data_IF_276071013992
#
_entry.id   IF_276071013992
#
_cell.length_a   1.000
_cell.length_b   1.000
_cell.length_c   1.000
_cell.angle_alpha   90.00
_cell.angle_beta   90.00
_cell.angle_gamma   90.00
#
_symmetry.space_group_name_H-M   'P 1'
#
loop_
_entity.id
_entity.type
_entity.pdbx_description
1 polymer ?
#
# COMPACT_ATOMS: atom_id res chain seq x y z
N UNK A 1 26.99 6.81 18.65
CA UNK A 1 25.48 7.10 19.46
C UNK A 1 25.91 8.74 18.54
N UNK A 2 24.77 8.88 17.35
CA UNK A 2 24.58 9.91 17.23
C UNK A 2 23.13 10.50 17.77
N UNK A 3 23.47 11.41 18.92
CA UNK A 3 22.39 11.87 19.71
C UNK A 3 21.64 13.14 18.08
N UNK A 4 20.89 13.07 17.93
CA UNK A 4 20.02 13.72 17.13
C UNK A 4 18.67 14.53 17.73
N UNK A 5 19.49 15.90 18.12
CA UNK A 5 18.90 16.63 18.97
C UNK A 5 17.33 16.72 17.93
N UNK A 6 15.81 16.28 18.60
CA UNK A 6 14.68 16.78 18.35
C UNK A 6 14.86 17.89 18.41
N UNK A 7 14.35 18.91 17.67
CA UNK A 7 14.00 20.09 17.35
C UNK A 7 12.98 20.56 18.50
N UNK A 8 13.26 21.60 19.15
CA UNK A 8 12.87 22.01 20.44
C UNK A 8 11.26 22.34 19.49
N UNK A 9 10.99 22.97 18.37
CA UNK A 9 9.91 22.91 17.48
C UNK A 9 9.77 22.52 16.22
N UNK A 10 8.59 21.72 15.88
CA UNK A 10 7.98 21.07 14.48
C UNK A 10 6.94 22.21 14.15
N UNK A 11 7.78 22.03 12.32
CA UNK A 11 6.39 22.90 11.67
C UNK A 11 5.22 21.98 11.20
N UNK A 12 5.24 20.51 11.20
CA UNK A 12 4.48 19.65 10.44
C UNK A 12 5.14 17.97 10.72
N UNK A 13 4.32 17.37 10.92
CA UNK A 13 4.41 15.53 10.77
C UNK A 13 4.01 15.24 9.35
N UNK A 14 4.38 14.20 9.02
CA UNK A 14 4.41 13.29 7.72
C UNK A 14 4.35 12.24 7.86
N UNK A 15 3.07 11.15 8.08
CA UNK A 15 3.15 9.89 7.88
C UNK A 15 2.78 8.88 7.01
N UNK A 16 3.37 8.29 6.56
CA UNK A 16 3.23 6.96 5.88
C UNK A 16 2.40 5.81 5.80
N UNK A 17 0.82 5.61 5.06
CA UNK A 17 0.32 4.65 5.57
C UNK A 17 0.37 3.20 5.56
N UNK A 18 1.20 3.05 4.94
CA UNK A 18 2.20 1.41 4.61
C UNK A 18 3.03 1.01 5.49
N UNK A 19 4.27 1.92 6.02
CA UNK A 19 5.39 1.90 6.46
C UNK A 19 5.03 2.66 8.09
N UNK A 20 4.09 3.43 8.27
CA UNK A 20 4.49 4.39 9.63
C UNK A 20 3.34 4.18 10.37
N UNK A 21 2.14 3.70 10.04
CA UNK A 21 0.81 3.52 10.33
C UNK A 21 -0.30 2.34 10.60
N UNK A 22 0.29 1.94 9.26
CA UNK A 22 -0.59 0.25 9.22
C UNK A 22 0.30 -1.02 9.21
N UNK A 23 -0.36 -1.81 10.30
CA UNK A 23 0.52 -2.77 10.26
C UNK A 23 0.00 -3.84 8.98
N UNK A 24 0.86 -3.70 7.96
CA UNK A 24 0.78 -4.69 6.56
C UNK A 24 1.15 -6.55 7.18
N UNK A 25 1.24 -6.25 8.39
CA UNK A 25 1.87 -7.59 8.64
C UNK A 25 2.90 -8.41 7.60
N UNK A 26 3.72 -7.25 7.46
CA UNK A 26 4.99 -8.04 6.85
C UNK A 26 6.28 -8.64 8.06
N UNK A 27 6.85 -9.29 6.84
CA UNK A 27 8.24 -9.76 7.38
C UNK A 27 7.87 -11.24 8.34
N UNK A 28 5.96 -11.69 7.87
CA UNK A 28 5.78 -13.12 8.17
C UNK A 28 6.30 -14.14 6.86
N UNK A 29 5.69 -15.08 6.72
CA UNK A 29 5.84 -15.89 5.88
C UNK A 29 5.04 -15.50 4.88
N UNK A 30 5.47 -15.92 3.18
CA UNK A 30 4.50 -15.49 2.36
C UNK A 30 3.60 -15.67 2.38
N UNK A 31 2.89 -15.08 1.71
CA UNK A 31 0.73 -14.99 1.73
C UNK A 31 0.61 -15.16 3.14
N UNK A 32 1.42 -14.00 4.13
CA UNK A 32 0.70 -13.59 5.11
C UNK A 32 0.32 -11.82 5.50
N UNK A 33 1.16 -11.48 4.38
CA UNK A 33 0.94 -9.97 4.12
C UNK A 33 -0.56 -9.52 3.70
N UNK A 34 -0.92 -8.27 3.77
CA UNK A 34 -2.71 -8.03 3.62
C UNK A 34 -2.45 -7.87 1.95
N UNK A 35 -0.92 -7.65 1.37
CA UNK A 35 -1.37 -7.30 0.08
C UNK A 35 -0.62 -8.52 -0.58
N UNK A 36 0.07 -9.38 -0.01
CA UNK A 36 0.05 -10.65 -0.93
C UNK A 36 -1.51 -12.07 -0.55
N UNK A 37 -1.67 -11.28 0.43
CA UNK A 37 -2.82 -12.27 0.36
C UNK A 37 -4.31 -11.99 -0.45
N UNK A 38 -4.57 -10.49 -0.62
CA UNK A 38 -5.34 -10.11 -1.81
C UNK A 38 -4.51 -10.43 -3.31
N UNK A 39 -3.53 -10.28 -3.94
CA UNK A 39 -3.04 -10.66 -5.37
C UNK A 39 -2.97 -11.76 -5.16
N UNK A 40 -2.66 -13.06 -4.39
CA UNK A 40 -2.91 -14.33 -4.50
C UNK A 40 -4.53 -14.67 -4.92
N UNK A 41 -5.43 -14.46 -4.17
CA UNK A 41 -6.96 -14.47 -4.07
C UNK A 41 -7.14 -14.34 -5.56
N UNK A 42 -6.95 -12.43 -5.82
CA UNK A 42 -7.36 -12.01 -7.11
C UNK A 42 -6.66 -12.91 -8.22
N UNK A 43 -5.06 -13.58 -8.42
CA UNK A 43 -4.88 -14.14 -8.96
C UNK A 43 -5.53 -15.38 -9.69
N UNK A 44 -6.21 -16.22 -8.40
CA UNK A 44 -6.53 -17.29 -8.31
C UNK A 44 -8.52 -17.20 -9.15
N UNK A 45 -8.95 -16.09 -8.84
CA UNK A 45 -10.40 -15.64 -8.73
C UNK A 45 -10.48 -15.50 -10.88
N UNK A 46 -9.43 -15.02 -11.19
CA UNK A 46 -9.19 -14.36 -12.56
C UNK A 46 -8.77 -16.19 -13.44
N UNK A 47 -7.58 -16.97 -12.27
CA UNK A 47 -7.29 -18.05 -13.42
C UNK A 47 -8.67 -19.21 -13.26
N UNK A 48 -9.55 -19.27 -12.22
CA UNK A 48 -10.56 -19.60 -12.56
C UNK A 48 -11.62 -19.62 -13.36
N UNK A 49 -12.04 -18.03 -14.01
CA UNK A 49 -12.38 -17.27 -14.75
C UNK A 49 -12.45 -17.37 -15.73
N UNK A 50 -10.46 -17.75 -16.43
CA UNK A 50 -10.76 -17.54 -17.58
C UNK A 50 -9.98 -19.32 -17.85
N UNK A 51 -10.02 -20.09 -16.97
CA UNK A 51 -9.63 -21.68 -17.00
C UNK A 51 -8.14 -21.80 -17.48
N UNK A 52 -7.55 -20.81 -16.60
CA UNK A 52 -5.89 -20.43 -16.65
C UNK A 52 -5.00 -21.55 -15.36
N UNK A 53 -4.86 -22.58 -15.58
CA UNK A 53 -4.46 -23.92 -14.31
C UNK A 53 -3.05 -22.80 -13.29
N UNK A 54 -2.36 -22.17 -14.35
CA UNK A 54 -1.18 -21.77 -13.78
C UNK A 54 -1.23 -20.86 -12.70
N UNK A 55 -2.29 -19.39 -13.14
CA UNK A 55 -2.69 -18.92 -12.05
C UNK A 55 -3.63 -19.02 -10.88
N UNK A 56 -4.36 -20.28 -10.97
CA UNK A 56 -5.27 -20.80 -10.26
C UNK A 56 -4.28 -21.74 -9.15
N UNK A 57 -2.93 -22.02 -9.44
CA UNK A 57 -2.00 -22.71 -8.69
C UNK A 57 -1.06 -22.08 -7.70
N UNK A 58 -1.21 -20.77 -8.00
CA UNK A 58 -0.12 -19.88 -7.84
C UNK A 58 0.33 -20.31 -6.35
N UNK A 59 1.75 -20.37 -5.86
CA UNK A 59 1.98 -20.49 -4.73
C UNK A 59 2.06 -19.26 -3.94
N UNK A 60 2.05 -19.12 -2.10
CA UNK A 60 2.83 -17.71 -1.59
C UNK A 60 3.98 -17.11 -2.31
N UNK A 61 4.65 -18.03 -2.52
CA UNK A 61 6.11 -18.00 -2.69
C UNK A 61 6.40 -17.60 -4.11
N UNK A 62 5.97 -18.23 -5.18
CA UNK A 62 5.90 -17.44 -6.52
C UNK A 62 5.42 -16.12 -6.39
N UNK A 63 4.55 -15.66 -6.00
CA UNK A 63 3.97 -14.66 -5.80
C UNK A 63 4.53 -13.44 -5.06
N UNK A 64 5.46 -14.22 -4.23
CA UNK A 64 6.07 -12.99 -3.68
C UNK A 64 7.54 -12.90 -4.21
N UNK A 65 8.31 -13.59 -4.32
CA UNK A 65 9.02 -13.72 -5.93
C UNK A 65 8.94 -13.00 -7.04
N UNK A 66 7.65 -13.11 -7.65
CA UNK A 66 7.33 -12.47 -8.88
C UNK A 66 7.44 -10.62 -8.57
N UNK A 67 6.83 -10.64 -7.21
CA UNK A 67 6.96 -9.26 -6.63
C UNK A 67 8.44 -8.39 -6.38
N UNK A 68 9.31 -9.59 -5.57
CA UNK A 68 10.54 -8.57 -5.61
C UNK A 68 11.58 -8.86 -6.55
N UNK A 69 11.26 -9.79 -7.71
CA UNK A 69 12.02 -9.65 -8.92
C UNK A 69 11.09 -8.64 -10.06
N UNK A 70 10.30 -7.76 -9.79
CA UNK A 70 9.63 -6.88 -11.18
C UNK A 70 10.55 -5.92 -11.18
N UNK A 71 10.60 -5.24 -12.35
CA UNK A 71 11.25 -4.39 -13.03
C UNK A 71 10.94 -2.81 -11.74
N UNK A 72 9.67 -3.06 -11.69
CA UNK A 72 9.39 -1.65 -10.96
C UNK A 72 8.03 -2.47 -9.84
N UNK A 73 8.55 -1.84 -8.79
CA UNK A 73 7.70 -2.05 -7.67
C UNK A 73 6.07 -1.68 -7.27
N UNK A 74 5.62 -2.12 -8.47
CA UNK A 74 4.46 -1.92 -8.76
C UNK A 74 3.33 -3.08 -9.16
N UNK A 75 1.93 -3.06 -8.65
CA UNK A 75 1.49 -4.05 -8.73
C UNK A 75 0.81 -4.79 -9.95
N UNK A 76 0.38 -3.71 -11.08
CA UNK A 76 0.76 -4.11 -12.07
C UNK A 76 2.15 -4.84 -12.71
N UNK A 77 3.24 -4.57 -12.56
CA UNK A 77 4.54 -4.78 -12.71
C UNK A 77 4.28 -6.28 -12.33
N UNK A 78 4.19 -6.47 -10.69
CA UNK A 78 4.56 -7.76 -10.07
C UNK A 78 3.42 -8.65 -10.82
N UNK A 79 2.52 -8.54 -11.10
CA UNK A 79 1.60 -9.82 -11.32
C UNK A 79 1.80 -9.74 -13.27
N UNK A 80 2.24 -8.65 -14.22
CA UNK A 80 2.94 -8.75 -14.74
C UNK A 80 4.25 -10.09 -15.43
N UNK A 81 5.24 -9.54 -14.33
CA UNK A 81 6.37 -10.35 -14.14
C UNK A 81 5.95 -11.45 -13.55
N UNK A 82 4.88 -12.33 -12.96
CA UNK A 82 4.55 -13.55 -12.31
C UNK A 82 4.01 -13.99 -14.17
N UNK A 83 3.54 -13.64 -14.64
CA UNK A 83 2.95 -14.13 -16.30
C UNK A 83 3.89 -14.78 -16.91
N UNK A 84 5.10 -13.96 -16.88
CA UNK A 84 6.33 -14.40 -17.43
C UNK A 84 6.98 -15.11 -16.94
N UNK A 85 7.15 -15.69 -15.48
CA UNK A 85 7.29 -16.51 -14.60
C UNK A 85 6.61 -18.35 -15.17
N UNK A 86 5.54 -17.87 -15.15
CA UNK A 86 4.45 -19.37 -15.30
C UNK A 86 4.14 -19.38 -16.89
N UNK A 87 5.07 -18.24 -17.95
CA UNK A 87 4.90 -18.51 -19.33
C UNK A 87 3.50 -18.58 -19.85
N UNK A 88 2.63 -17.51 -19.55
CA UNK A 88 1.84 -16.79 -20.07
C UNK A 88 1.92 -15.81 -20.62
N UNK A 89 3.34 -14.86 -20.80
CA UNK A 89 3.63 -14.00 -21.60
C UNK A 89 5.32 -14.28 -21.71
N UNK A 90 5.87 -13.94 -22.89
CA UNK A 90 7.33 -13.61 -23.14
C UNK A 90 7.67 -12.05 -23.18
N UNK A 91 6.93 -11.22 -23.62
CA UNK A 91 6.95 -10.12 -23.37
C UNK A 91 7.59 -9.12 -22.17
N UNK A 92 8.54 -8.25 -22.19
CA UNK A 92 9.01 -7.66 -20.71
C UNK A 92 8.95 -6.39 -20.65
N UNK A 93 7.64 -6.07 -21.91
CA UNK A 93 7.04 -4.49 -21.59
C UNK A 93 5.88 -5.09 -21.04
N UNK A 94 4.88 -4.32 -20.33
CA UNK A 94 3.65 -4.77 -19.50
C UNK A 94 2.51 -3.91 -20.69
N UNK A 95 2.20 -5.24 -20.83
CA UNK A 95 0.50 -5.11 -21.92
C UNK A 95 -0.48 -4.40 -21.14
N UNK A 96 -0.97 -3.07 -21.01
CA UNK A 96 -1.62 -2.28 -19.93
C UNK A 96 -3.22 -2.66 -20.42
N UNK A 97 -3.13 -3.07 -21.70
CA UNK A 97 -4.77 -3.38 -22.41
C UNK A 97 -4.65 -4.65 -22.42
N UNK A 98 -4.16 -5.64 -21.74
CA UNK A 98 -4.28 -6.86 -21.55
C UNK A 98 -5.35 -7.18 -20.30
N UNK A 99 -6.43 -7.78 -20.89
CA UNK A 99 -7.64 -8.02 -20.05
C UNK A 99 -7.16 -8.92 -18.98
N UNK A 100 -6.93 -10.17 -18.66
CA UNK A 100 -6.55 -10.71 -17.51
C UNK A 100 -5.68 -10.02 -16.64
N UNK A 101 -4.78 -9.31 -16.83
CA UNK A 101 -3.94 -8.20 -16.30
C UNK A 101 -4.90 -6.75 -15.54
N UNK A 102 -5.63 -6.64 -16.35
CA UNK A 102 -6.34 -5.43 -15.85
C UNK A 102 -7.42 -5.76 -14.89
N UNK A 103 -8.29 -7.06 -15.04
CA UNK A 103 -9.04 -8.03 -14.45
C UNK A 103 -8.24 -8.44 -12.80
N UNK A 104 -6.98 -8.73 -12.45
CA UNK A 104 -6.44 -9.32 -11.57
C UNK A 104 -5.61 -8.06 -10.83
N UNK A 105 -5.58 -6.98 -11.41
CA UNK A 105 -5.23 -5.59 -10.18
C UNK A 105 -6.59 -5.12 -9.96
N UNK A 106 -7.76 -5.49 -10.44
CA UNK A 106 -9.04 -4.64 -10.37
C UNK A 106 -9.39 -5.78 -8.87
N UNK A 107 -9.58 -7.14 -8.74
CA UNK A 107 -9.85 -7.62 -8.03
C UNK A 107 -9.13 -7.50 -7.16
N UNK A 108 -7.32 -7.63 -6.65
CA UNK A 108 -6.76 -7.46 -6.32
C UNK A 108 -7.20 -5.89 -5.09
N UNK A 109 -7.29 -4.88 -5.57
CA UNK A 109 -8.04 -3.63 -5.30
C UNK A 109 -9.28 -3.71 -4.15
N UNK A 110 -10.37 -4.17 -4.83
CA UNK A 110 -11.22 -4.60 -4.63
C UNK A 110 -11.06 -6.01 -3.04
N UNK A 111 -10.50 -7.15 -3.32
CA UNK A 111 -9.93 -7.82 -2.27
C UNK A 111 -9.07 -7.17 -0.79
N UNK A 112 -8.25 -6.47 -1.40
CA UNK A 112 -7.13 -6.03 -0.50
C UNK A 112 -7.92 -4.97 0.21
N UNK A 113 -9.64 -4.11 -0.01
CA UNK A 113 -9.98 -3.43 0.52
C UNK A 113 -10.79 -4.05 1.53
N UNK A 114 -11.55 -5.52 1.05
CA UNK A 114 -12.04 -5.98 2.11
C UNK A 114 -11.03 -6.31 3.66
N UNK A 115 -10.17 -7.12 2.93
CA UNK A 115 -9.18 -7.38 3.90
C UNK A 115 -8.90 -6.16 4.85
N UNK A 116 -8.83 -4.96 4.01
CA UNK A 116 -8.08 -3.80 4.98
C UNK A 116 -9.02 -3.74 6.14
N UNK A 117 -10.46 -3.53 5.73
CA UNK A 117 -11.57 -3.31 6.94
C UNK A 117 -11.80 -4.58 7.65
N UNK A 118 -11.67 -5.45 7.19
CA UNK A 118 -11.99 -6.50 8.07
C UNK A 118 -10.36 -7.07 9.44
N UNK A 119 -9.02 -6.66 8.57
CA UNK A 119 -8.36 -6.82 9.73
C UNK A 119 -7.52 -5.69 9.69
N UNK A 120 -7.48 -5.24 8.83
CA UNK A 120 -6.37 -3.50 9.06
C UNK A 120 -6.04 -3.20 10.46
N UNK A 121 -4.94 -3.12 11.22
CA UNK A 121 -4.62 -2.54 12.49
C UNK A 121 -4.14 -1.93 12.03
N UNK A 122 -3.33 -0.99 13.15
CA UNK A 122 -2.17 0.07 13.15
C UNK A 122 -1.31 -0.90 13.80
N UNK A 123 0.19 -0.39 13.36
CA UNK A 123 1.47 -0.63 14.07
C UNK A 123 1.41 -0.71 15.43
N UNK A 124 1.38 -1.42 16.58
CA UNK A 124 1.33 -1.44 17.72
C UNK A 124 1.69 0.30 18.50
N UNK A 125 0.77 0.81 18.93
CA UNK A 125 0.75 2.32 18.99
C UNK A 125 1.62 3.57 18.65
N UNK A 126 1.11 2.74 16.98
CA UNK A 126 1.46 4.39 15.95
C UNK A 126 0.32 5.81 16.01
N UNK A 127 -0.62 5.33 16.36
CA UNK A 127 -1.60 6.09 16.51
C UNK A 127 -1.41 6.84 17.47
N UNK A 128 -1.40 6.51 18.59
CA UNK A 128 -0.98 6.90 20.34
C UNK A 128 0.25 7.75 19.86
N UNK A 129 1.84 7.53 19.60
CA UNK A 129 2.75 8.29 19.06
C UNK A 129 1.82 9.49 18.34
N UNK A 130 1.36 9.44 17.51
CA UNK A 130 1.11 10.39 16.60
C UNK A 130 0.69 11.23 17.40
N UNK A 131 -0.72 11.25 18.27
CA UNK A 131 -1.24 11.65 19.24
C UNK A 131 -0.72 12.78 19.89
N UNK A 132 0.36 11.97 20.74
CA UNK A 132 1.52 12.36 21.61
C UNK A 132 2.48 13.47 20.73
N UNK A 133 2.81 12.93 19.87
CA UNK A 133 3.85 13.76 19.16
C UNK A 133 3.11 15.66 18.69
N UNK A 134 1.45 14.87 18.36
CA UNK A 134 0.39 16.20 17.92
C UNK A 134 0.50 17.45 19.20
N UNK A 135 0.30 16.52 20.28
CA UNK A 135 0.24 17.22 21.38
C UNK A 135 1.44 17.84 22.07
N UNK A 136 2.28 17.65 22.12
CA UNK A 136 3.86 18.14 22.41
C UNK A 136 4.05 18.99 21.87
N UNK A 137 3.65 18.81 20.42
CA UNK A 137 4.30 20.26 19.44
C UNK A 137 3.48 21.28 19.14
N UNK A 138 2.05 20.71 19.43
CA UNK A 138 1.15 21.63 18.42
C UNK A 138 0.97 21.36 17.28
N UNK A 139 1.07 20.28 17.07
CA UNK A 139 0.63 19.85 15.35
C UNK A 139 -0.54 19.74 15.07
N UNK A 140 -1.52 19.70 15.70
CA UNK A 140 -2.97 19.43 15.27
C UNK A 140 -3.11 20.25 14.24
N UNK A 141 -3.71 19.97 12.95
CA UNK A 141 -4.04 20.60 11.91
C UNK A 141 -2.56 20.37 11.01
N UNK A 142 -1.44 20.26 11.57
CA UNK A 142 -0.11 20.13 10.74
C UNK A 142 0.36 18.89 10.99
N UNK A 143 -0.16 17.89 11.21
CA UNK A 143 -0.59 16.44 10.72
C UNK A 143 -0.91 16.31 9.49
N UNK A 144 0.14 14.90 8.70
CA UNK A 144 -0.39 14.91 7.17
C UNK A 144 -0.26 13.30 7.20
N UNK A 145 -0.58 12.70 6.04
CA UNK A 145 -0.66 11.42 5.93
C UNK A 145 -0.42 11.66 3.87
N UNK A 146 1.26 11.12 3.81
CA UNK A 146 1.36 10.86 2.55
C UNK A 146 1.46 9.19 1.87
N UNK A 147 0.77 8.79 1.15
CA UNK A 147 1.01 7.24 0.64
C UNK A 147 0.83 7.01 -0.75
N UNK A 148 0.97 5.66 -1.36
CA UNK A 148 1.27 5.47 -2.44
C UNK A 148 -0.27 4.41 -2.51
N UNK A 149 -0.92 4.61 -1.08
CA UNK A 149 -2.49 3.82 -1.55
C UNK A 149 -3.45 4.18 -1.98
N UNK A 150 -4.36 3.72 -2.28
CA UNK A 150 -5.87 4.63 -2.94
C UNK A 150 -6.23 5.35 -2.13
N UNK A 151 -6.95 6.47 -1.81
CA UNK A 151 -7.43 7.36 -1.43
C UNK A 151 -8.53 6.09 -0.28
N UNK A 152 -9.35 5.23 -0.64
CA UNK A 152 -10.27 4.65 0.11
C UNK A 152 -9.35 3.35 1.09
N UNK A 153 -8.52 3.37 0.86
CA UNK A 153 -7.57 2.03 1.68
C UNK A 153 -7.24 3.49 2.79
N UNK A 154 -6.87 4.39 2.94
CA UNK A 154 -6.79 5.39 3.68
C UNK A 154 -7.68 5.78 5.07
N UNK A 155 -8.72 5.78 3.79
CA UNK A 155 -9.92 6.12 4.95
C UNK A 155 -10.49 5.53 5.66
N UNK A 156 -10.51 4.10 5.25
CA UNK A 156 -10.64 2.85 6.02
C UNK A 156 -10.34 2.93 7.54
N UNK A 157 -8.62 3.07 7.00
CA UNK A 157 -7.84 2.60 8.16
C UNK A 157 -7.82 4.09 9.00
N UNK A 158 -7.98 5.14 8.57
CA UNK A 158 -8.48 6.42 9.30
C UNK A 158 -9.98 6.19 10.08
N UNK A 159 -11.12 5.45 9.79
CA UNK A 159 -12.27 5.22 10.23
C UNK A 159 -12.43 4.55 11.68
N UNK A 160 -11.13 3.54 11.13
CA UNK A 160 -10.97 2.31 11.94
C UNK A 160 -10.21 2.66 13.03
N UNK A 161 -9.34 3.69 12.91
CA UNK A 161 -8.69 4.18 14.02
C UNK A 161 -9.12 5.41 14.73
N UNK A 162 -10.30 6.11 14.18
CA UNK A 162 -10.88 7.12 14.85
C UNK A 162 -10.19 8.53 14.49
N UNK A 163 -8.80 8.59 13.47
CA UNK A 163 -8.03 9.51 13.45
C UNK A 163 -7.88 10.43 13.00
N UNK A 164 -9.53 11.29 12.79
CA UNK A 164 -10.12 11.68 11.86
C UNK A 164 -9.50 13.66 12.29
N UNK A 165 -9.28 13.67 13.39
CA UNK A 165 -8.48 14.83 14.02
C UNK A 165 -7.07 14.82 14.03
N UNK A 166 -6.43 13.56 13.50
CA UNK A 166 -5.21 13.44 13.24
C UNK A 166 -4.77 14.05 12.10
N UNK A 167 -6.18 13.06 10.91
CA UNK A 167 -5.61 13.44 9.32
C UNK A 167 -7.17 13.30 8.88
N UNK A 168 -7.36 14.76 9.40
CA UNK A 168 -8.41 15.49 8.38
C UNK A 168 -7.91 15.61 6.81
N UNK A 169 -9.17 14.99 6.28
CA UNK A 169 -9.49 15.01 4.79
C UNK A 169 -8.65 15.90 4.00
N UNK A 170 -8.43 16.66 4.23
CA UNK A 170 -7.74 17.83 2.83
C UNK A 170 -5.86 17.65 3.89
N UNK A 171 -5.34 16.84 4.60
CA UNK A 171 -4.36 16.72 4.85
C UNK A 171 -4.02 15.15 4.44
N UNK A 172 -4.84 14.40 3.93
CA UNK A 172 -4.30 12.88 3.03
C UNK A 172 -4.32 12.76 2.28
N UNK A 173 -3.06 12.88 1.04
CA UNK A 173 -2.26 12.94 0.27
C UNK A 173 -2.10 11.46 -0.50
N UNK A 174 -3.31 10.71 -1.02
CA UNK A 174 -2.62 9.41 -1.99
C UNK A 174 -2.29 9.65 -3.54
N UNK A 175 -1.91 8.28 -3.90
CA UNK A 175 -1.38 7.96 -5.35
C UNK A 175 -2.38 8.91 -6.24
N UNK A 176 -3.95 9.13 -5.80
CA UNK A 176 -4.70 9.91 -6.86
C UNK A 176 -4.47 11.82 -6.73
N UNK A 177 -3.92 11.91 -5.42
CA UNK A 177 -4.03 13.51 -5.41
C UNK A 177 -2.67 13.52 -6.32
N UNK A 178 -1.36 12.98 -6.28
CA UNK A 178 -0.09 13.40 -6.66
C UNK A 178 -0.04 13.63 -8.41
N UNK A 179 0.58 13.71 -9.18
CA UNK A 179 1.03 13.90 -10.82
C UNK A 179 2.03 12.16 -10.75
N UNK A 180 3.18 12.80 -9.79
CA UNK A 180 4.51 11.80 -9.99
C UNK A 180 4.22 10.79 -8.19
N UNK A 181 4.20 9.44 -8.81
CA UNK A 181 3.95 8.18 -7.82
C UNK A 181 5.88 8.53 -6.94
N UNK A 182 5.57 8.26 -5.78
CA UNK A 182 7.01 7.85 -5.42
C UNK A 182 7.72 6.95 -5.87
N UNK A 183 9.34 7.65 -5.74
CA UNK A 183 9.49 7.91 -5.08
C UNK A 183 9.92 9.50 -5.72
N UNK A 184 9.19 9.73 -6.10
CA UNK A 184 8.95 11.56 -6.78
C UNK A 184 8.87 12.14 -5.34
N UNK A 185 9.45 13.63 -4.90
CA UNK A 185 8.92 14.16 -4.03
C UNK A 185 7.80 14.76 -3.73
N UNK A 186 6.59 14.77 -4.56
CA UNK A 186 5.77 15.33 -4.70
C UNK A 186 4.39 15.57 -3.75
N UNK A 187 4.56 13.90 -3.30
CA UNK A 187 3.39 13.70 -2.56
C UNK A 187 3.57 14.28 -0.48
N UNK A 188 5.05 14.29 -0.22
CA UNK A 188 6.04 15.00 0.51
C UNK A 188 5.88 16.17 0.66
N UNK A 189 6.57 17.25 -0.64
CA UNK A 189 6.00 18.63 -0.79
C UNK A 189 4.47 18.98 -0.80
N UNK A 190 3.47 18.26 -1.59
CA UNK A 190 2.07 18.30 -0.56
C UNK A 190 1.85 18.51 0.14
N UNK A 191 2.10 17.87 1.34
CA UNK A 191 1.55 17.28 2.72
C UNK A 191 2.18 18.06 3.62
N UNK A 192 3.27 18.72 3.42
CA UNK A 192 4.15 19.73 3.96
C UNK A 192 3.59 21.00 3.76
N UNK A 193 3.45 21.25 2.81
CA UNK A 193 2.67 22.61 2.30
C UNK A 193 1.51 23.05 3.31
#
# INVERSE_FOLDING_TARGET
MIHHEIPDELSGAIFDLDDTLLDNKQGGPAGHSLHERSQLQALRLVGEKYDIPELTHVSAEESLDAFLTAPDHTHESAIWNLFIQLGLTSSKAIDFANTILAEAVEAKELLHEKILFDEGDEIPGAIDFARRLADHYDLWGRTSMASTAVRKNANIFIEKKEAHDLFPHQRVFTNETVRFKKPHPEVYDRAFA
#
